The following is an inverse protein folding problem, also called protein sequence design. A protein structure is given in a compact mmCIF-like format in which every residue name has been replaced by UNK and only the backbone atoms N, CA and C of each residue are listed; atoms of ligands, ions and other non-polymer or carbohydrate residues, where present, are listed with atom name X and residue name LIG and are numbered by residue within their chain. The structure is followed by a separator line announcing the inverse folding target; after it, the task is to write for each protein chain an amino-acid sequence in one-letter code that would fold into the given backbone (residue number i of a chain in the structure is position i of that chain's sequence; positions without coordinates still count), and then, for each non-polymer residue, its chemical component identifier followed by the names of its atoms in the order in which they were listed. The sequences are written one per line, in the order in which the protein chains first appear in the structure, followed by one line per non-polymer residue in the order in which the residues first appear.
data_IF_259032618552
#
_entry.id   IF_259032618552
#
_cell.length_a   1.000
_cell.length_b   1.000
_cell.length_c   1.000
_cell.angle_alpha   90.00
_cell.angle_beta   90.00
_cell.angle_gamma   90.00
#
_symmetry.space_group_name_H-M   'P 1'
#
loop_
_entity.id
_entity.type
_entity.pdbx_description
1 polymer ?
#
# COMPACT_ATOMS: atom_id res chain seq x y z
N UNK A 1 3.62 -17.37 4.67
CA UNK A 1 3.36 -17.06 3.30
C UNK A 1 2.23 -17.86 2.67
N UNK A 2 2.08 -18.71 3.10
CA UNK A 2 0.68 -19.09 2.34
C UNK A 2 -0.78 -18.76 3.42
N UNK A 3 -0.92 -18.11 4.38
CA UNK A 3 -1.92 -17.52 4.99
C UNK A 3 -2.47 -16.12 4.10
N UNK A 4 -1.28 -15.41 3.79
CA UNK A 4 -0.92 -14.53 2.75
C UNK A 4 -2.14 -14.23 1.45
N UNK A 5 -1.72 -15.77 1.01
CA UNK A 5 -2.33 -15.55 -0.59
C UNK A 5 -3.64 -16.15 -0.30
N UNK A 6 -3.67 -16.83 0.66
CA UNK A 6 -5.63 -16.94 1.25
C UNK A 6 -6.38 -16.01 1.61
N UNK A 7 -5.38 -15.15 1.72
CA UNK A 7 -6.42 -13.79 2.53
C UNK A 7 -6.08 -12.84 1.00
N UNK A 8 -5.22 -12.71 0.07
CA UNK A 8 -5.09 -11.96 -1.03
C UNK A 8 -6.43 -12.82 -2.22
N UNK A 9 -6.84 -13.87 -2.17
CA UNK A 9 -7.63 -14.58 -2.54
C UNK A 9 -9.06 -14.78 -2.29
N UNK A 10 -8.93 -14.72 -1.19
CA UNK A 10 -10.52 -14.03 -0.29
C UNK A 10 -10.75 -12.50 -0.59
N UNK A 11 -9.98 -11.68 -0.68
CA UNK A 11 -10.32 -10.02 -1.08
C UNK A 11 -10.21 -10.32 -2.18
N UNK A 12 -9.72 -10.83 -3.45
CA UNK A 12 -9.80 -10.49 -4.78
C UNK A 12 -11.60 -11.75 -5.39
N UNK A 13 -11.91 -12.54 -4.36
CA UNK A 13 -13.05 -13.06 -4.43
C UNK A 13 -14.21 -12.28 -4.11
N UNK A 14 -13.90 -11.36 -2.92
CA UNK A 14 -14.60 -10.62 -2.16
C UNK A 14 -15.15 -9.34 -3.21
N UNK A 15 -14.06 -8.63 -4.12
CA UNK A 15 -13.93 -7.99 -5.22
C UNK A 15 -15.18 -7.93 -6.51
N UNK A 16 -15.74 -9.73 -6.19
CA UNK A 16 -16.82 -9.64 -7.49
C UNK A 16 -18.14 -9.71 -6.67
N UNK A 17 -18.60 -9.48 -5.40
CA UNK A 17 -19.85 -9.52 -4.54
C UNK A 17 -20.43 -8.79 -4.06
N UNK A 18 -20.07 -7.20 -4.16
CA UNK A 18 -21.09 -5.88 -4.20
C UNK A 18 -21.62 -5.30 -5.35
N UNK A 19 -22.42 -5.80 -5.91
CA UNK A 19 -23.22 -5.11 -7.04
C UNK A 19 -23.44 -3.72 -6.65
N UNK A 20 -22.60 -2.84 -7.35
CA UNK A 20 -22.50 -1.30 -7.37
C UNK A 20 -23.68 -0.58 -7.21
N UNK A 21 -24.80 -1.13 -7.36
CA UNK A 21 -26.10 -0.70 -7.13
C UNK A 21 -26.91 -1.76 -6.85
N UNK A 22 -27.89 -1.61 -5.60
CA UNK A 22 -28.26 -2.65 -5.49
C UNK A 22 -30.03 -2.50 -6.06
N UNK A 23 -30.98 -3.74 -6.29
CA UNK A 23 -31.95 -2.95 -6.96
C UNK A 23 -32.65 -2.65 -6.70
N UNK A 24 -32.73 -2.05 -4.90
CA UNK A 24 -33.32 -1.15 -4.27
C UNK A 24 -33.27 0.25 -4.53
N UNK A 25 -31.78 0.64 -4.86
CA UNK A 25 -31.00 1.93 -5.34
C UNK A 25 -31.43 2.45 -6.50
N UNK A 26 -31.48 1.51 -7.31
CA UNK A 26 -31.91 1.79 -8.84
C UNK A 26 -33.43 2.21 -8.58
N UNK A 27 -34.35 1.32 -8.08
CA UNK A 27 -35.63 1.73 -7.74
C UNK A 27 -35.70 2.61 -7.63
N UNK A 28 -35.07 3.52 -6.54
CA UNK A 28 -35.63 4.90 -5.70
C UNK A 28 -34.92 5.98 -6.34
N UNK A 29 -33.50 5.79 -7.30
CA UNK A 29 -32.92 6.46 -7.42
C UNK A 29 -33.77 6.64 -9.21
N UNK A 30 -34.30 5.62 -10.02
CA UNK A 30 -34.95 5.81 -11.43
C UNK A 30 -36.53 6.77 -11.00
N UNK A 31 -36.81 6.59 -9.48
CA UNK A 31 -38.37 7.28 -8.89
C UNK A 31 -37.86 8.78 -8.89
N UNK A 32 -36.77 9.02 -8.25
CA UNK A 32 -36.27 10.60 -7.93
C UNK A 32 -35.97 11.43 -8.91
N UNK A 33 -35.21 10.54 -9.96
CA UNK A 33 -34.84 11.19 -11.26
C UNK A 33 -36.27 11.41 -12.06
N UNK A 34 -37.10 10.36 -12.12
CA UNK A 34 -38.43 10.77 -13.23
C UNK A 34 -38.56 11.61 -12.22
N UNK A 35 -39.30 11.89 -11.23
CA UNK A 35 -40.01 12.47 -10.51
C UNK A 35 -39.28 13.97 -10.79
N UNK A 36 -38.35 13.99 -10.42
CA UNK A 36 -37.36 15.71 -10.45
C UNK A 36 -37.33 16.06 -11.80
N UNK A 37 -37.15 15.13 -12.67
CA UNK A 37 -37.54 15.70 -14.15
C UNK A 37 -38.60 16.26 -14.50
N UNK A 38 -40.10 15.51 -14.34
CA UNK A 38 -40.98 16.01 -14.67
C UNK A 38 -41.38 17.60 -14.11
N UNK A 39 -41.02 17.51 -12.64
CA UNK A 39 -41.34 18.71 -11.88
C UNK A 39 -40.73 19.96 -12.58
N UNK A 40 -39.51 19.59 -12.61
CA UNK A 40 -38.74 20.51 -13.43
C UNK A 40 -39.04 21.21 -15.02
N UNK A 41 -39.68 20.15 -15.93
CA UNK A 41 -40.65 20.30 -17.31
C UNK A 41 -41.43 21.20 -17.17
N UNK A 42 -42.59 20.72 -16.01
CA UNK A 42 -43.56 21.14 -16.03
C UNK A 42 -43.99 23.18 -15.24
N UNK A 43 -42.73 23.25 -14.27
CA UNK A 43 -42.16 24.35 -13.79
C UNK A 43 -41.53 25.45 -15.23
N UNK A 44 -40.77 24.71 -16.09
CA UNK A 44 -40.32 25.40 -16.99
C UNK A 44 -41.62 25.78 -18.21
N UNK A 45 -42.17 25.04 -18.20
CA UNK A 45 -43.31 25.39 -19.19
C UNK A 45 -44.83 26.24 -18.26
N UNK A 46 -44.55 26.00 -17.28
CA UNK A 46 -45.48 26.84 -16.53
C UNK A 46 -44.47 28.35 -16.60
N UNK A 47 -43.59 28.80 -16.34
CA UNK A 47 -42.73 29.82 -16.26
C UNK A 47 -42.60 30.16 -17.57
N UNK A 48 -42.22 29.53 -18.63
CA UNK A 48 -41.76 29.70 -19.84
C UNK A 48 -43.01 30.72 -21.32
N UNK A 49 -44.22 30.17 -20.07
CA UNK A 49 -45.63 31.14 -21.17
C UNK A 49 -45.02 32.61 -20.44
N UNK A 50 -44.74 32.60 -19.06
CA UNK A 50 -45.04 33.72 -18.55
C UNK A 50 -43.66 34.69 -18.93
N UNK A 51 -42.63 34.11 -19.00
CA UNK A 51 -41.48 35.34 -19.54
C UNK A 51 -41.35 35.79 -20.68
N UNK A 52 -41.64 34.57 -22.30
CA UNK A 52 -41.20 35.19 -23.06
C UNK A 52 -42.31 35.59 -24.01
N UNK A 53 -43.73 35.64 -23.43
CA UNK A 53 -44.83 36.22 -24.62
C UNK A 53 -45.35 37.73 -23.47
N UNK A 54 -45.06 38.72 -24.14
CA UNK A 54 -45.47 39.83 -23.80
C UNK A 54 -46.95 40.70 -24.15
N UNK A 55 -47.91 39.35 -24.57
CA UNK A 55 -49.40 39.57 -24.67
C UNK A 55 -49.94 38.29 -23.90
N UNK A 56 -51.11 38.57 -22.75
CA UNK A 56 -51.72 37.44 -22.48
C UNK A 56 -52.72 36.69 -23.09
N UNK A 57 -52.50 36.07 -24.45
CA UNK A 57 -53.44 35.46 -25.05
C UNK A 57 -54.04 34.76 -24.84
N UNK A 58 -55.89 34.68 -24.08
CA UNK A 58 -56.22 34.02 -23.36
C UNK A 58 -56.50 32.72 -23.88
N UNK A 59 -55.75 31.64 -22.81
CA UNK A 59 -55.26 30.38 -22.14
C UNK A 59 -57.18 30.10 -22.29
N UNK A 60 -57.39 29.22 -23.30
CA UNK A 60 -58.46 28.21 -22.95
C UNK A 60 -57.94 27.68 -21.48
N UNK A 61 -58.74 27.50 -20.85
CA UNK A 61 -58.50 26.55 -19.00
C UNK A 61 -57.68 25.47 -18.86
N UNK A 62 -56.71 25.27 -19.61
CA UNK A 62 -56.08 24.10 -19.07
C UNK A 62 -56.04 23.31 -17.76
N UNK A 63 -57.09 22.67 -17.66
CA UNK A 63 -57.42 21.68 -16.87
C UNK A 63 -55.55 21.50 -16.34
N UNK A 64 -55.01 21.14 -15.03
CA UNK A 64 -54.30 20.43 -15.34
C UNK A 64 -54.29 19.08 -14.76
N UNK A 65 -54.26 18.24 -15.95
CA UNK A 65 -54.49 16.91 -16.21
C UNK A 65 -53.61 16.03 -15.41
N UNK A 66 -54.15 15.99 -14.19
CA UNK A 66 -53.22 14.89 -13.41
C UNK A 66 -52.88 13.92 -13.71
N UNK A 67 -53.91 13.71 -13.94
CA UNK A 67 -53.33 11.87 -15.07
C UNK A 67 -52.49 11.78 -15.96
N UNK A 68 -52.67 12.65 -16.57
CA UNK A 68 -51.56 12.72 -17.71
C UNK A 68 -50.35 12.80 -17.42
N UNK A 69 -49.67 13.84 -16.00
CA UNK A 69 -48.62 14.20 -15.60
C UNK A 69 -48.45 12.40 -15.02
N UNK A 70 -49.09 12.01 -14.44
CA UNK A 70 -48.65 10.81 -13.65
C UNK A 70 -48.09 9.71 -14.58
N UNK A 71 -49.02 9.94 -16.13
CA UNK A 71 -48.74 8.45 -16.70
C UNK A 71 -47.44 9.10 -17.32
N UNK A 72 -47.35 10.19 -17.78
CA UNK A 72 -45.72 10.68 -18.22
C UNK A 72 -44.86 10.61 -17.21
N UNK A 73 -44.93 10.23 -15.50
CA UNK A 73 -43.78 10.64 -14.83
C UNK A 73 -43.61 8.83 -14.81
N UNK A 74 -44.35 8.08 -14.56
CA UNK A 74 -44.76 6.41 -14.55
C UNK A 74 -43.90 5.67 -15.67
N UNK A 75 -44.57 6.64 -17.17
CA UNK A 75 -43.22 5.88 -18.17
C UNK A 75 -41.81 6.27 -18.02
N UNK A 76 -41.62 7.82 -18.18
CA UNK A 76 -40.26 7.63 -17.56
C UNK A 76 -39.70 7.14 -16.42
N UNK A 77 -40.38 7.09 -15.44
CA UNK A 77 -39.76 5.84 -14.41
C UNK A 77 -39.26 4.58 -15.10
N UNK A 78 -40.28 3.70 -15.63
CA UNK A 78 -39.83 2.23 -16.65
C UNK A 78 -38.55 2.75 -17.35
N UNK A 79 -38.51 3.58 -18.03
CA UNK A 79 -37.68 3.94 -18.66
C UNK A 79 -36.07 4.14 -18.31
N UNK A 80 -35.89 5.04 -17.62
CA UNK A 80 -35.23 5.33 -16.52
C UNK A 80 -34.42 3.96 -16.08
N UNK A 81 -35.60 3.50 -15.30
CA UNK A 81 -35.13 1.84 -14.56
C UNK A 81 -34.60 0.68 -15.45
N UNK A 82 -34.97 0.96 -16.97
CA UNK A 82 -34.67 -0.12 -17.85
C UNK A 82 -33.24 -0.07 -17.69
N UNK A 83 -32.65 1.59 -18.68
CA UNK A 83 -31.32 2.33 -18.87
C UNK A 83 -30.45 1.83 -17.51
N UNK A 84 -30.93 1.93 -16.10
CA UNK A 84 -30.17 1.80 -15.01
C UNK A 84 -30.19 0.02 -15.25
N UNK A 85 -30.65 -0.99 -15.58
CA UNK A 85 -31.14 -2.59 -15.33
C UNK A 85 -29.70 -2.55 -16.31
N UNK A 86 -29.89 -1.97 -17.45
CA UNK A 86 -29.00 -2.23 -18.91
C UNK A 86 -27.32 -1.92 -18.63
N UNK A 87 -27.28 -0.79 -17.70
CA UNK A 87 -25.86 0.14 -17.63
C UNK A 87 -25.46 -0.99 -16.32
N UNK A 88 -26.05 -1.32 -15.07
CA UNK A 88 -25.71 -2.25 -14.44
C UNK A 88 -25.34 -3.68 -15.17
N UNK A 89 -26.14 -4.61 -15.81
CA UNK A 89 -25.40 -5.37 -16.48
C UNK A 89 -24.39 -5.58 -17.59
N UNK A 90 -24.07 -4.12 -18.23
CA UNK A 90 -23.03 -3.80 -18.89
C UNK A 90 -21.48 -3.36 -18.56
N UNK A 91 -21.88 -3.10 -16.79
CA UNK A 91 -20.83 -2.57 -16.24
C UNK A 91 -20.34 -4.14 -15.40
N UNK A 92 -20.96 -5.29 -15.60
CA UNK A 92 -20.28 -6.33 -15.25
C UNK A 92 -20.15 -7.51 -16.31
N UNK A 93 -19.55 -7.05 -17.24
CA UNK A 93 -19.09 -7.25 -18.71
C UNK A 93 -17.93 -6.70 -18.43
N UNK A 94 -16.82 -8.08 -18.79
CA UNK A 94 -15.27 -7.88 -18.58
C UNK A 94 -14.98 -7.46 -20.48
N UNK A 95 -15.02 -6.28 -20.44
CA UNK A 95 -14.61 -5.66 -21.72
C UNK A 95 -13.05 -5.55 -21.64
N UNK A 96 -12.06 -5.98 -22.77
CA UNK A 96 -10.45 -5.46 -22.76
C UNK A 96 -10.10 -4.04 -23.12
N UNK A 97 -11.42 -3.25 -23.09
CA UNK A 97 -10.97 -2.05 -23.67
C UNK A 97 -12.08 -0.97 -22.79
N UNK A 98 -12.09 -0.09 -21.84
CA UNK A 98 -12.48 0.69 -21.29
C UNK A 98 -13.65 1.43 -22.26
N UNK A 99 -13.19 2.06 -23.05
CA UNK A 99 -14.00 2.94 -24.23
C UNK A 99 -14.89 2.08 -25.01
N UNK A 100 -14.29 0.42 -25.14
CA UNK A 100 -15.64 -0.57 -26.04
C UNK A 100 -16.95 0.04 -25.03
N UNK A 101 -16.50 -0.86 -23.73
CA UNK A 101 -17.86 -0.83 -22.66
C UNK A 101 -18.41 0.71 -22.44
N UNK A 102 -17.62 1.58 -22.60
CA UNK A 102 -18.60 2.61 -22.73
C UNK A 102 -19.68 3.19 -23.71
N UNK A 103 -19.06 3.10 -24.60
CA UNK A 103 -19.77 3.12 -26.36
C UNK A 103 -21.17 2.14 -26.14
N UNK A 104 -20.98 0.76 -25.94
CA UNK A 104 -22.12 -0.08 -25.82
C UNK A 104 -23.08 0.01 -24.74
N UNK A 105 -22.62 1.00 -23.26
CA UNK A 105 -23.77 1.82 -22.58
C UNK A 105 -24.08 2.70 -23.01
N UNK A 106 -23.26 3.90 -23.99
CA UNK A 106 -24.14 4.62 -24.62
C UNK A 106 -24.81 4.56 -25.80
N UNK A 107 -24.52 4.35 -27.08
CA UNK A 107 -25.68 2.52 -27.89
C UNK A 107 -26.77 2.40 -27.06
N UNK A 108 -26.48 1.23 -26.24
CA UNK A 108 -27.44 0.89 -25.75
C UNK A 108 -28.85 1.77 -24.87
N UNK A 109 -27.93 2.88 -24.10
CA UNK A 109 -28.68 3.39 -23.39
C UNK A 109 -29.67 4.44 -24.56
N UNK A 110 -29.07 4.90 -25.70
CA UNK A 110 -29.65 5.62 -26.67
C UNK A 110 -31.23 4.64 -26.99
N UNK A 111 -30.55 3.55 -27.70
CA UNK A 111 -31.66 3.13 -28.23
C UNK A 111 -33.17 2.60 -27.40
N UNK A 112 -32.78 2.07 -26.36
CA UNK A 112 -33.64 2.57 -24.71
C UNK A 112 -34.58 3.43 -25.12
N UNK A 113 -33.73 4.89 -24.81
CA UNK A 113 -34.58 5.95 -24.64
C UNK A 113 -35.56 6.04 -26.36
N UNK A 114 -35.13 5.86 -27.69
CA UNK A 114 -35.64 5.92 -29.03
C UNK A 114 -36.50 4.74 -28.82
N UNK A 115 -36.42 3.46 -28.46
CA UNK A 115 -37.91 2.68 -28.54
C UNK A 115 -38.94 3.03 -27.46
N UNK A 116 -38.81 3.69 -26.45
CA UNK A 116 -39.58 4.29 -25.26
C UNK A 116 -40.66 5.41 -25.95
N UNK A 117 -39.20 6.39 -26.63
CA UNK A 117 -40.28 7.44 -27.31
C UNK A 117 -40.87 7.14 -28.04
N UNK A 118 -40.50 6.47 -29.17
CA UNK A 118 -41.30 5.86 -30.00
C UNK A 118 -42.77 5.48 -29.77
N UNK A 119 -42.66 4.41 -28.99
CA UNK A 119 -44.04 3.68 -28.32
C UNK A 119 -44.66 4.17 -27.74
N UNK A 120 -44.81 5.23 -26.72
CA UNK A 120 -45.30 6.59 -26.15
C UNK A 120 -46.33 7.07 -27.11
N UNK A 121 -45.32 7.89 -28.05
CA UNK A 121 -45.96 9.10 -28.94
C UNK A 121 -46.80 7.89 -30.22
N UNK A 122 -46.68 6.47 -30.63
CA UNK A 122 -47.31 6.00 -31.68
C UNK A 122 -48.63 5.09 -30.65
N UNK A 123 -48.74 4.85 -29.61
CA UNK A 123 -49.82 4.63 -28.47
C UNK A 123 -51.05 5.06 -28.43
N UNK A 124 -50.84 6.56 -28.01
CA UNK A 124 -52.23 7.22 -28.36
C UNK A 124 -52.70 7.32 -29.42
N UNK A 125 -51.94 7.15 -30.56
CA UNK A 125 -52.63 7.08 -32.18
C UNK A 125 -53.38 5.35 -32.08
N UNK A 126 -52.73 4.45 -31.83
CA UNK A 126 -52.99 3.34 -32.28
C UNK A 126 -54.12 3.43 -31.53
N UNK A 127 -54.46 3.89 -30.00
CA UNK A 127 -56.08 3.61 -29.42
C UNK A 127 -56.88 5.06 -29.64
N UNK A 128 -57.09 5.52 -30.94
CA UNK A 128 -57.68 6.46 -31.43
C UNK A 128 -58.05 7.71 -30.73
N UNK A 129 -57.04 7.68 -29.36
CA UNK A 129 -57.74 8.50 -28.61
C UNK A 129 -56.59 10.45 -29.19
N UNK A 130 -55.94 9.78 -30.23
CA UNK A 130 -55.33 11.59 -31.02
C UNK A 130 -55.65 11.50 -32.36
N UNK A 131 -56.83 12.49 -32.72
CA UNK A 131 -56.20 12.48 -34.33
C UNK A 131 -55.28 13.07 -35.34
N UNK A 132 -54.41 12.66 -36.10
CA UNK A 132 -53.25 12.67 -36.79
C UNK A 132 -53.29 14.22 -37.60
N UNK A 133 -53.63 15.10 -36.73
CA UNK A 133 -53.61 16.94 -37.37
C UNK A 133 -52.07 16.58 -37.99
N UNK A 134 -52.31 17.00 -40.13
CA UNK A 134 -50.75 17.56 -40.10
C UNK A 134 -50.18 18.28 -39.97
N UNK A 135 -48.36 17.60 -39.19
CA UNK A 135 -47.60 18.46 -38.63
C UNK A 135 -47.75 19.19 -36.88
N UNK A 136 -48.44 17.98 -36.57
CA UNK A 136 -48.63 17.60 -35.20
C UNK A 136 -47.76 16.75 -34.56
N UNK A 137 -47.42 15.42 -35.94
CA UNK A 137 -46.95 13.95 -35.09
C UNK A 137 -45.70 14.54 -35.36
N UNK A 138 -44.78 14.92 -36.08
CA UNK A 138 -43.75 15.56 -36.16
C UNK A 138 -42.99 16.03 -35.30
N UNK A 139 -43.43 17.00 -34.51
CA UNK A 139 -43.54 18.00 -33.50
C UNK A 139 -43.19 17.05 -32.01
N UNK A 140 -44.57 16.03 -32.12
CA UNK A 140 -44.16 15.01 -30.22
C UNK A 140 -43.21 14.25 -30.43
N UNK A 141 -42.78 14.17 -31.57
CA UNK A 141 -41.91 12.70 -31.94
C UNK A 141 -40.45 13.49 -31.22
N UNK A 142 -40.38 14.63 -32.08
CA UNK A 142 -39.34 15.65 -31.83
C UNK A 142 -38.80 15.76 -30.26
N UNK A 143 -39.90 16.53 -29.84
CA UNK A 143 -39.94 16.66 -28.37
C UNK A 143 -40.07 15.94 -27.59
N UNK A 144 -40.17 14.42 -27.84
CA UNK A 144 -40.22 13.29 -27.17
C UNK A 144 -38.92 12.66 -27.25
N UNK A 145 -38.46 12.43 -28.80
CA UNK A 145 -37.09 12.37 -28.07
C UNK A 145 -35.95 12.74 -27.83
N UNK A 146 -36.12 14.66 -27.98
CA UNK A 146 -35.23 15.61 -26.83
C UNK A 146 -35.37 15.09 -25.76
N UNK A 147 -36.78 15.13 -25.12
CA UNK A 147 -36.95 15.12 -23.26
C UNK A 147 -35.94 13.98 -23.05
N UNK A 148 -36.50 12.67 -23.79
CA UNK A 148 -35.74 10.94 -23.55
C UNK A 148 -34.33 11.33 -23.33
N UNK A 149 -33.89 11.74 -24.93
CA UNK A 149 -32.16 11.62 -24.94
C UNK A 149 -31.63 12.74 -23.98
N UNK A 150 -32.17 13.26 -23.29
CA UNK A 150 -31.80 14.42 -21.90
C UNK A 150 -31.67 13.92 -21.10
N UNK A 151 -32.88 13.09 -20.91
CA UNK A 151 -32.67 12.05 -19.48
C UNK A 151 -32.63 10.85 -19.49
N UNK A 152 -32.04 10.25 -20.62
CA UNK A 152 -30.48 9.07 -20.74
C UNK A 152 -29.67 9.39 -20.72
N UNK A 153 -29.23 10.53 -21.07
CA UNK A 153 -27.96 11.76 -20.73
C UNK A 153 -27.76 12.08 -19.26
N UNK A 154 -28.80 12.35 -18.55
CA UNK A 154 -28.31 12.16 -16.73
C UNK A 154 -27.94 11.31 -16.53
N UNK A 155 -29.07 10.09 -16.58
CA UNK A 155 -28.81 8.50 -16.25
C UNK A 155 -27.55 8.31 -16.28
N UNK A 156 -27.21 8.21 -17.67
CA UNK A 156 -25.34 7.92 -17.97
C UNK A 156 -24.50 8.53 -17.35
N UNK A 157 -24.63 10.11 -17.31
CA UNK A 157 -23.92 10.84 -16.01
C UNK A 157 -23.59 10.63 -14.60
N UNK A 158 -25.02 10.55 -14.13
CA UNK A 158 -24.89 9.89 -12.47
C UNK A 158 -24.38 8.40 -13.03
N UNK A 159 -24.58 7.26 -13.43
CA UNK A 159 -23.59 6.23 -13.22
C UNK A 159 -22.27 6.25 -13.48
N UNK A 160 -21.95 7.21 -14.45
CA UNK A 160 -20.40 7.32 -14.79
C UNK A 160 -19.84 8.14 -13.02
N UNK A 161 -20.12 8.85 -12.73
CA UNK A 161 -20.04 9.13 -11.64
C UNK A 161 -20.01 8.55 -10.42
N UNK A 162 -20.91 8.32 -9.97
CA UNK A 162 -20.93 6.84 -8.85
C UNK A 162 -20.03 5.72 -9.55
N UNK A 163 -19.78 5.33 -10.25
CA UNK A 163 -18.86 4.40 -10.58
C UNK A 163 -17.28 4.99 -10.14
N UNK A 164 -17.16 6.07 -10.56
CA UNK A 164 -15.84 6.54 -10.63
C UNK A 164 -15.68 7.06 -9.28
N UNK A 165 -16.72 7.55 -8.24
CA UNK A 165 -16.83 7.75 -6.75
C UNK A 165 -16.45 6.27 -6.11
N UNK A 166 -16.81 4.99 -6.58
CA UNK A 166 -16.28 4.12 -6.20
C UNK A 166 -15.04 3.27 -6.27
N UNK A 167 -14.79 3.72 -7.52
CA UNK A 167 -12.92 3.19 -8.05
C UNK A 167 -12.78 4.12 -7.25
N UNK A 168 -12.55 4.85 -6.92
CA UNK A 168 -11.85 6.40 -6.27
C UNK A 168 -11.55 5.92 -4.66
N UNK A 169 -13.01 5.08 -3.71
CA UNK A 169 -12.53 4.74 -2.48
C UNK A 169 -11.77 3.56 -2.34
N UNK A 170 -12.05 2.79 -3.36
CA UNK A 170 -11.61 1.31 -3.54
C UNK A 170 -9.96 1.44 -3.28
N UNK A 171 -9.00 2.34 -4.42
CA UNK A 171 -8.03 2.36 -4.55
C UNK A 171 -7.70 3.25 -3.06
N UNK A 172 -8.45 4.52 -2.51
CA UNK A 172 -8.41 4.72 -1.51
C UNK A 172 -7.85 3.94 -0.35
N UNK A 173 -8.67 2.67 0.09
CA UNK A 173 -8.79 1.95 0.65
C UNK A 173 -7.71 0.94 0.66
N UNK A 174 -7.36 0.52 -0.51
CA UNK A 174 -6.02 -0.27 -0.66
C UNK A 174 -4.60 0.75 -0.47
N UNK A 175 -4.71 2.19 -0.68
CA UNK A 175 -3.49 2.70 -0.35
C UNK A 175 -3.85 2.44 0.97
N UNK A 176 -4.16 2.55 1.73
CA UNK A 176 -4.50 2.56 3.42
C UNK A 176 -3.77 1.62 3.94
N UNK A 177 -4.40 -0.04 3.16
CA UNK A 177 -4.33 -1.40 3.68
C UNK A 177 -2.69 -1.33 3.29
N UNK A 178 -2.13 -0.57 1.87
CA UNK A 178 -0.82 -0.72 1.65
C UNK A 178 0.39 0.01 2.67
N UNK A 179 0.08 1.34 2.93
CA UNK A 179 0.86 1.76 3.79
C UNK A 179 0.53 1.26 5.35
N UNK A 180 -0.65 0.25 5.87
CA UNK A 180 -0.58 0.16 7.18
C UNK A 180 0.72 -1.65 7.16
N UNK A 181 0.28 -2.23 5.93
CA UNK A 181 1.35 -3.65 6.15
C UNK A 181 3.23 -2.44 5.87
N UNK A 182 3.21 -1.78 4.79
CA UNK A 182 4.36 -1.47 5.18
C UNK A 182 4.97 -0.34 6.26
N UNK A 183 4.01 -0.15 7.24
CA UNK A 183 4.38 0.65 8.25
C UNK A 183 4.81 -0.75 10.01
N UNK A 184 3.76 -2.11 9.49
CA UNK A 184 4.20 -3.19 9.99
C UNK A 184 5.74 -3.71 10.01
N UNK A 185 5.66 -3.90 8.62
CA UNK A 185 7.00 -4.58 8.35
C UNK A 185 8.10 -3.56 8.09
N UNK A 186 8.25 -2.70 8.43
CA UNK A 186 9.00 -1.75 8.86
C UNK A 186 9.02 -1.88 10.31
N UNK A 187 8.45 -1.88 11.24
CA UNK A 187 8.34 -2.17 12.52
C UNK A 187 8.83 -3.57 12.82
N UNK A 188 8.42 -4.48 12.21
CA UNK A 188 8.69 -5.94 12.04
C UNK A 188 10.62 -5.65 12.35
N UNK A 189 10.77 -4.84 10.69
CA UNK A 189 12.55 -4.64 10.38
C UNK A 189 13.29 -4.28 11.52
N UNK A 190 12.72 -2.98 12.14
CA UNK A 190 13.41 -2.36 13.30
C UNK A 190 13.25 -3.42 14.15
N UNK A 191 12.59 -3.90 14.82
CA UNK A 191 12.42 -4.90 16.25
C UNK A 191 13.48 -5.98 15.71
N UNK A 192 13.70 -6.61 14.45
CA UNK A 192 14.49 -7.66 14.64
C UNK A 192 15.55 -7.09 14.61
N UNK A 193 16.37 -5.33 14.41
CA UNK A 193 17.34 -5.05 14.85
C UNK A 193 18.20 -4.96 16.03
N UNK A 194 16.84 -5.31 17.14
CA UNK A 194 17.53 -5.28 18.35
C UNK A 194 17.49 -6.90 18.60
N UNK A 195 17.83 -7.34 19.35
CA UNK A 195 18.05 -8.70 19.33
C UNK A 195 17.44 -8.62 21.15
N UNK A 196 16.29 -9.55 21.14
CA UNK A 196 15.89 -9.58 22.28
C UNK A 196 16.94 -9.73 23.53
N UNK A 197 17.07 -11.49 23.13
CA UNK A 197 18.07 -11.46 24.14
C UNK A 197 19.43 -10.55 24.49
N UNK A 198 20.24 -10.18 23.38
CA UNK A 198 21.12 -9.39 23.95
C UNK A 198 20.76 -8.66 24.64
N UNK A 199 18.88 -7.79 24.88
CA UNK A 199 18.84 -6.93 25.30
C UNK A 199 18.66 -7.48 26.84
N UNK A 200 17.59 -8.51 27.16
CA UNK A 200 17.80 -9.35 28.47
C UNK A 200 18.69 -9.75 29.16
N UNK A 201 19.42 -10.53 28.21
CA UNK A 201 20.94 -10.79 28.87
C UNK A 201 21.84 -9.08 29.47
N UNK A 202 21.71 -7.96 28.87
CA UNK A 202 22.56 -7.13 29.40
C UNK A 202 22.11 -6.33 30.59
N UNK A 203 20.40 -6.62 30.65
CA UNK A 203 19.71 -5.98 32.30
C UNK A 203 20.35 -6.89 32.83
N UNK A 204 20.18 -8.31 32.75
CA UNK A 204 20.63 -9.04 33.77
C UNK A 204 21.97 -9.25 34.28
N UNK A 205 22.80 -8.93 33.21
CA UNK A 205 23.90 -8.04 33.29
C UNK A 205 24.18 -6.67 34.39
N UNK A 206 23.72 -5.56 33.99
CA UNK A 206 23.53 -4.51 34.88
C UNK A 206 22.63 -4.66 36.17
N UNK A 207 21.96 -5.56 36.33
CA UNK A 207 21.26 -5.94 37.39
C UNK A 207 22.01 -6.45 38.80
N UNK A 208 23.20 -7.14 38.44
CA UNK A 208 23.96 -8.11 38.63
C UNK A 208 25.54 -6.93 39.01
N UNK A 209 25.73 -6.08 38.34
CA UNK A 209 26.68 -4.83 38.83
C UNK A 209 26.13 -3.70 39.47
N UNK A 210 24.62 -3.18 39.79
CA UNK A 210 24.38 -2.44 40.73
C UNK A 210 24.42 -2.58 42.30
N UNK A 211 24.62 -4.07 42.09
CA UNK A 211 24.40 -4.42 43.86
C UNK A 211 25.77 -5.12 44.12
N UNK A 212 26.33 -4.87 43.63
CA UNK A 212 28.22 -5.28 43.44
C UNK A 212 29.66 -4.03 43.79
N UNK A 213 28.91 -3.50 42.30
CA UNK A 213 30.15 -2.38 41.74
C UNK A 213 29.28 -1.25 40.86
N UNK A 214 29.47 -0.40 41.49
CA UNK A 214 28.38 0.90 41.08
C UNK A 214 29.07 1.57 39.65
N UNK A 215 30.46 1.69 40.36
CA UNK A 215 31.36 2.46 38.68
C UNK A 215 31.09 1.74 37.82
N UNK A 216 31.46 0.35 37.79
CA UNK A 216 31.36 -0.70 36.61
C UNK A 216 29.72 -0.74 35.98
N UNK A 217 28.59 -0.27 37.14
CA UNK A 217 27.16 -0.20 36.15
C UNK A 217 27.55 0.78 35.18
N UNK A 218 27.96 1.75 35.99
CA UNK A 218 27.37 3.25 35.64
C UNK A 218 28.53 3.11 34.08
N UNK A 219 29.70 2.33 33.91
CA UNK A 219 30.43 2.13 32.58
C UNK A 219 29.59 1.34 32.20
N UNK A 220 28.77 0.33 32.67
CA UNK A 220 28.11 -0.68 31.66
C UNK A 220 26.83 -0.21 30.97
N UNK A 221 26.07 1.13 31.51
CA UNK A 221 25.40 1.68 31.04
C UNK A 221 25.27 2.86 30.10
N UNK A 222 26.73 3.71 29.95
CA UNK A 222 27.63 3.99 28.72
C UNK A 222 27.61 3.32 27.97
N UNK A 223 28.40 2.44 28.05
CA UNK A 223 29.00 1.61 26.43
C UNK A 223 27.86 0.82 25.82
N UNK A 224 26.62 0.28 27.04
CA UNK A 224 25.74 -0.06 26.58
C UNK A 224 24.48 0.75 25.08
N UNK A 225 24.28 1.90 25.99
CA UNK A 225 23.75 3.35 25.26
C UNK A 225 24.78 3.94 23.83
N UNK A 226 26.08 3.11 23.83
CA UNK A 226 26.50 3.70 22.59
C UNK A 226 26.54 2.36 21.26
N UNK A 227 26.12 1.21 21.76
CA UNK A 227 25.81 0.34 21.08
C UNK A 227 24.71 0.27 20.53
N UNK A 228 23.60 0.15 21.62
CA UNK A 228 22.21 0.82 20.75
C UNK A 228 22.28 1.84 19.97
N UNK A 229 22.68 2.98 20.21
CA UNK A 229 22.73 4.26 19.52
C UNK A 229 23.54 4.00 17.72
N UNK A 230 24.58 3.36 17.86
CA UNK A 230 24.82 2.65 16.53
C UNK A 230 24.15 1.88 16.16
N UNK A 231 23.60 0.67 16.75
CA UNK A 231 22.21 -0.46 15.72
C UNK A 231 20.91 0.43 15.24
N UNK A 232 20.65 1.66 15.99
CA UNK A 232 19.77 2.51 15.85
C UNK A 232 19.97 3.16 14.33
N UNK A 233 21.41 3.53 14.31
CA UNK A 233 21.68 4.73 13.01
C UNK A 233 21.32 4.20 11.78
N UNK A 234 19.93 4.52 11.10
CA UNK A 234 19.99 4.45 9.76
C UNK A 234 21.04 5.01 8.83
N UNK A 235 21.94 4.87 8.87
CA UNK A 235 22.83 5.38 8.04
C UNK A 235 23.45 4.35 6.59
N UNK A 236 23.31 4.42 5.67
CA UNK A 236 23.66 3.45 4.39
C UNK A 236 24.73 2.77 5.14
N UNK A 237 26.07 3.93 5.06
CA UNK A 237 27.48 3.85 5.16
C UNK A 237 27.80 4.83 6.24
N UNK A 238 28.74 4.41 6.91
CA UNK A 238 29.82 5.14 8.16
C UNK A 238 31.06 5.05 8.09
N UNK A 239 32.37 5.56 8.07
CA UNK A 239 33.41 5.82 9.12
C UNK A 239 33.93 4.60 9.24
N UNK A 240 35.08 4.27 8.91
CA UNK A 240 35.89 3.06 10.28
C UNK A 240 36.01 3.30 11.58
N UNK A 241 36.22 4.74 12.00
CA UNK A 241 36.06 5.25 12.66
C UNK A 241 34.94 5.15 13.66
N UNK A 242 33.67 5.48 13.26
CA UNK A 242 32.45 5.23 13.58
C UNK A 242 31.96 3.66 14.16
N UNK A 243 32.21 2.85 13.20
CA UNK A 243 31.95 1.72 13.61
C UNK A 243 33.48 1.04 14.69
N UNK A 244 34.38 1.26 14.80
CA UNK A 244 34.86 1.05 15.28
C UNK A 244 34.74 1.67 17.45
N UNK A 245 34.32 2.57 16.92
CA UNK A 245 33.49 3.33 18.56
C UNK A 245 32.75 2.10 18.88
N UNK A 246 31.51 1.97 17.99
CA UNK A 246 30.26 0.74 18.53
C UNK A 246 31.14 -0.56 19.00
N UNK A 247 32.59 -1.11 17.77
CA UNK A 247 32.64 -2.06 18.50
C UNK A 247 33.55 -2.11 19.64
N UNK A 248 34.55 -1.09 19.83
CA UNK A 248 34.97 -1.28 21.13
C UNK A 248 33.68 -0.90 22.41
N UNK A 249 33.03 -0.44 22.01
CA UNK A 249 31.45 -0.55 23.46
C UNK A 249 30.93 -1.68 23.26
N UNK A 250 30.71 -2.80 22.17
CA UNK A 250 30.65 -3.73 22.12
C UNK A 250 31.34 -4.94 22.64
N UNK A 251 32.53 -4.41 22.38
CA UNK A 251 33.80 -5.45 23.26
C UNK A 251 33.70 -5.10 24.43
N UNK A 252 33.89 -4.44 25.26
CA UNK A 252 33.58 -4.05 26.76
C UNK A 252 32.55 -4.61 27.11
N UNK A 253 31.30 -4.23 27.03
CA UNK A 253 30.17 -5.23 27.10
C UNK A 253 30.41 -7.00 27.27
N UNK A 254 30.72 -7.40 26.08
CA UNK A 254 31.36 -8.94 26.56
C UNK A 254 32.62 -9.00 26.97
N UNK A 255 33.94 -8.36 27.54
CA UNK A 255 34.43 -8.54 28.42
C UNK A 255 33.72 -8.19 29.79
N UNK A 256 33.15 -7.44 29.96
CA UNK A 256 32.39 -7.23 31.29
C UNK A 256 31.79 -8.82 32.03
N UNK A 257 30.93 -9.20 30.59
CA UNK A 257 30.09 -10.74 31.05
C UNK A 257 31.32 -11.77 30.79
N UNK A 258 31.91 -11.93 30.23
CA UNK A 258 33.02 -13.31 30.37
C UNK A 258 34.03 -12.93 30.81
N UNK A 259 34.33 -12.17 31.36
CA UNK A 259 35.64 -11.95 32.07
C UNK A 259 36.98 -12.27 31.30
N UNK A 260 37.66 -12.96 32.34
CA UNK A 260 39.20 -13.26 31.47
C UNK A 260 39.24 -14.01 30.50
N UNK A 261 37.92 -14.91 30.26
CA UNK A 261 37.94 -15.96 29.03
C UNK A 261 37.63 -15.38 28.13
N UNK A 262 37.55 -13.74 27.26
CA UNK A 262 37.07 -13.44 26.45
C UNK A 262 37.92 -12.22 26.04
N UNK A 263 38.93 -12.58 25.08
CA UNK A 263 39.96 -11.02 25.12
C UNK A 263 39.64 -10.63 23.54
N UNK A 264 40.18 -9.67 23.58
CA UNK A 264 40.17 -8.80 22.36
C UNK A 264 41.69 -8.34 22.15
N UNK A 265 41.84 -8.54 20.79
CA UNK A 265 43.48 -7.67 19.99
C UNK A 265 43.00 -6.92 18.84
N UNK A 266 43.36 -5.36 18.93
CA UNK A 266 43.38 -4.36 18.10
C UNK A 266 44.38 -4.39 17.39
N UNK A 267 44.91 -4.22 16.56
CA UNK A 267 45.99 -3.81 15.56
C UNK A 267 45.30 -3.11 14.36
N UNK A 268 45.00 -1.92 14.65
CA UNK A 268 44.52 -0.83 13.55
C UNK A 268 45.10 0.28 13.10
N UNK A 269 45.68 0.23 11.82
CA UNK A 269 45.94 1.16 11.50
C UNK A 269 45.39 2.70 11.34
N UNK A 270 45.75 3.73 11.91
CA UNK A 270 45.07 5.03 11.70
C UNK A 270 44.65 5.55 10.49
N UNK A 271 45.63 5.23 9.48
CA UNK A 271 45.48 5.69 7.93
C UNK A 271 44.30 5.49 8.11
N UNK A 272 42.99 3.98 7.93
CA UNK A 272 42.55 3.75 7.30
C UNK A 272 40.71 4.53 8.31
N UNK A 273 41.00 5.01 9.37
CA UNK A 273 40.07 5.50 10.28
C UNK A 273 39.13 6.09 9.25
N UNK A 274 39.01 6.92 8.94
CA UNK A 274 38.45 7.61 7.38
C UNK A 274 37.57 7.13 6.20
N UNK A 275 38.11 5.76 6.25
CA UNK A 275 37.50 4.25 5.13
C UNK A 275 36.18 4.37 5.41
N UNK A 276 35.23 3.86 4.62
CA UNK A 276 34.23 3.94 4.62
C UNK A 276 34.20 2.20 4.59
N UNK A 277 32.84 1.87 5.66
CA UNK A 277 32.67 0.60 5.74
C UNK A 277 31.26 0.92 6.05
N UNK A 278 30.56 -0.73 5.83
CA UNK A 278 28.91 -0.94 6.01
C UNK A 278 29.02 -0.91 7.57
N UNK A 279 27.48 -0.19 8.14
CA UNK A 279 27.38 0.12 9.56
C UNK A 279 26.96 -1.58 10.27
N UNK A 280 27.46 -1.74 11.23
CA UNK A 280 27.69 -2.93 11.71
C UNK A 280 28.13 -4.19 11.13
N UNK A 281 29.13 -4.09 10.04
CA UNK A 281 29.89 -5.73 9.33
C UNK A 281 30.88 -5.55 10.62
N UNK A 282 31.66 -4.75 11.07
CA UNK A 282 32.94 -5.27 11.87
C UNK A 282 31.92 -5.67 13.35
N UNK A 283 31.28 -5.09 13.83
CA UNK A 283 30.13 -5.48 14.85
C UNK A 283 29.75 -7.03 14.74
N UNK A 284 29.13 -7.12 13.83
CA UNK A 284 28.16 -8.26 13.16
C UNK A 284 29.91 -9.22 13.76
N UNK A 285 30.81 -9.27 12.36
CA UNK A 285 31.99 -10.59 13.02
C UNK A 285 32.23 -10.45 14.07
N UNK A 286 32.38 -9.91 14.86
CA UNK A 286 32.58 -10.10 15.85
C UNK A 286 31.92 -10.38 17.35
N UNK A 287 30.48 -10.30 16.94
CA UNK A 287 29.30 -11.02 17.27
C UNK A 287 29.33 -12.58 16.82
N UNK A 288 29.31 -12.39 15.92
CA UNK A 288 29.12 -13.99 15.58
C UNK A 288 30.45 -15.00 15.31
N UNK A 289 31.65 -14.32 15.88
CA UNK A 289 32.97 -15.48 16.60
C UNK A 289 32.20 -15.71 18.19
N UNK A 290 32.19 -14.46 18.85
CA UNK A 290 31.30 -14.98 20.27
C UNK A 290 30.08 -15.68 20.36
N UNK A 291 29.37 -15.83 19.15
CA UNK A 291 28.04 -16.63 19.32
C UNK A 291 28.40 -18.07 18.84
N UNK A 292 29.04 -18.37 18.10
CA UNK A 292 29.25 -19.80 17.45
C UNK A 292 30.29 -20.10 18.28
N UNK A 293 31.34 -19.53 19.49
CA UNK A 293 32.21 -20.15 19.73
C UNK A 293 32.27 -20.64 21.57
N UNK A 294 32.54 -21.32 22.14
CA UNK A 294 32.49 -21.81 23.30
C UNK A 294 33.39 -20.61 24.20
N UNK A 295 33.25 -20.17 25.07
CA UNK A 295 33.93 -19.37 25.73
C UNK A 295 33.78 -19.55 27.71
N UNK A 296 35.16 -20.08 28.03
CA UNK A 296 35.20 -20.71 29.39
C UNK A 296 36.34 -20.85 29.75
N UNK A 297 36.53 -20.71 31.25
CA UNK A 297 38.11 -20.83 31.58
C UNK A 297 39.00 -21.74 31.36
N UNK A 298 38.61 -23.22 30.63
CA UNK A 298 39.43 -24.16 29.72
C UNK A 298 39.41 -23.53 28.55
N UNK A 299 38.89 -22.76 27.73
CA UNK A 299 38.81 -22.63 26.36
C UNK A 299 38.66 -21.15 26.29
N UNK A 300 39.63 -20.46 26.80
CA UNK A 300 38.97 -18.84 26.34
C UNK A 300 39.44 -18.25 24.84
N UNK A 301 38.35 -17.31 24.61
CA UNK A 301 38.26 -16.88 23.35
C UNK A 301 39.15 -15.80 23.23
N UNK A 302 39.80 -15.86 21.91
CA UNK A 302 40.42 -14.35 21.53
C UNK A 302 40.02 -13.94 19.94
N UNK A 303 39.99 -12.65 19.67
CA UNK A 303 39.20 -12.55 18.18
C UNK A 303 40.27 -11.24 18.22
N UNK A 304 40.90 -11.41 17.26
CA UNK A 304 41.71 -10.58 16.29
C UNK A 304 41.15 -9.27 15.36
N UNK A 305 41.45 -8.30 15.75
CA UNK A 305 40.90 -7.37 14.32
C UNK A 305 41.92 -6.36 14.07
N UNK A 306 42.46 -6.87 12.84
CA UNK A 306 43.27 -6.31 12.45
C UNK A 306 43.44 -5.17 10.95
N UNK A 307 44.57 -4.51 10.73
CA UNK A 307 44.35 -3.95 9.59
C UNK A 307 45.52 -4.31 8.92
N UNK A 308 45.46 -4.47 7.45
CA UNK A 308 46.41 -4.77 6.30
C UNK A 308 46.99 -3.71 5.74
N UNK A 309 47.95 -3.85 5.27
CA UNK A 309 48.40 -2.69 4.46
C UNK A 309 48.07 -2.55 3.22
N UNK A 310 47.22 -3.78 2.76
CA UNK A 310 46.46 -3.33 1.46
C UNK A 310 45.60 -3.03 1.31
N UNK A 311 44.56 -2.18 2.82
CA UNK A 311 43.58 -1.60 3.08
C UNK A 311 42.50 -2.01 3.38
N UNK A 312 42.45 -3.60 3.74
CA UNK A 312 41.80 -4.74 3.96
C UNK A 312 41.44 -4.74 5.66
N UNK A 313 40.23 -4.98 6.26
CA UNK A 313 40.50 -4.92 7.81
C UNK A 313 39.93 -6.92 8.11
N UNK A 314 40.75 -7.29 8.67
CA UNK A 314 40.86 -8.83 8.91
C UNK A 314 39.95 -9.24 10.36
N UNK A 315 39.10 -9.77 10.35
CA UNK A 315 38.56 -10.14 11.85
C UNK A 315 39.02 -12.36 12.02
N UNK A 316 39.43 -12.72 13.05
CA UNK A 316 39.92 -13.77 12.87
C UNK A 316 39.52 -14.27 14.48
N UNK A 317 39.33 -15.34 14.42
CA UNK A 317 38.95 -16.22 16.34
C UNK A 317 39.29 -17.61 16.02
N UNK A 318 39.59 -18.69 16.69
CA UNK A 318 39.93 -20.25 16.73
C UNK A 318 37.97 -20.18 16.38
N UNK A 319 38.64 -21.51 16.31
CA UNK A 319 37.05 -22.67 15.62
C UNK A 319 37.05 -23.23 16.97
N UNK A 320 36.50 -23.27 18.01
CA UNK A 320 35.64 -23.84 19.49
C UNK A 320 34.34 -24.15 19.10
N UNK A 321 33.54 -24.86 18.27
CA UNK A 321 31.85 -24.78 17.83
C UNK A 321 31.25 -25.22 19.67
N UNK A 322 30.72 -24.90 19.68
CA UNK A 322 29.20 -24.60 20.92
C UNK A 322 28.53 -26.00 20.38
N UNK A 323 28.33 -27.55 21.22
CA UNK A 323 27.90 -28.96 21.06
C UNK A 323 25.90 -28.32 20.91
N UNK A 324 25.61 -27.31 21.02
CA UNK A 324 24.16 -26.96 20.79
C UNK A 324 23.98 -26.57 18.90
N UNK A 325 23.35 -27.65 18.54
CA UNK A 325 23.02 -26.79 17.06
C UNK A 325 21.90 -25.89 17.20
N UNK A 326 22.74 -24.82 17.58
CA UNK A 326 22.15 -22.67 17.16
C UNK A 326 22.15 -23.52 15.27
N UNK A 327 21.09 -23.57 14.62
CA UNK A 327 21.89 -23.41 13.19
C UNK A 327 21.30 -21.99 12.78
N UNK A 328 22.62 -21.61 12.71
CA UNK A 328 22.82 -20.31 12.03
C UNK A 328 23.31 -20.37 11.09
N UNK A 329 22.25 -20.33 9.98
CA UNK A 329 21.91 -20.42 8.65
C UNK A 329 23.00 -19.87 7.80
N UNK A 330 24.28 -19.55 8.43
CA UNK A 330 25.20 -18.50 7.86
C UNK A 330 24.93 -17.26 6.73
N UNK A 331 23.14 -16.81 6.91
CA UNK A 331 22.91 -16.35 5.90
C UNK A 331 23.77 -14.92 6.67
N UNK A 332 24.14 -14.40 7.78
CA UNK A 332 24.78 -13.38 8.24
C UNK A 332 25.50 -12.31 7.78
N UNK A 333 26.55 -13.78 7.23
CA UNK A 333 27.81 -13.59 6.28
C UNK A 333 27.57 -13.65 4.51
N UNK A 334 26.59 -14.23 4.39
CA UNK A 334 26.57 -14.06 3.26
C UNK A 334 25.77 -12.48 2.94
N UNK A 335 24.61 -12.19 3.45
CA UNK A 335 24.07 -10.84 3.81
C UNK A 335 24.95 -9.89 3.29
N UNK A 336 26.32 -9.91 4.37
CA UNK A 336 26.93 -9.09 4.66
C UNK A 336 27.76 -8.95 2.99
N UNK A 337 28.34 -10.13 2.81
CA UNK A 337 29.64 -9.93 1.45
C UNK A 337 28.04 -9.50 0.11
N UNK A 338 26.62 -9.91 -0.03
CA UNK A 338 25.72 -9.02 -0.71
C UNK A 338 25.89 -8.06 -1.08
N UNK A 339 25.58 -7.33 0.17
CA UNK A 339 25.91 -5.35 0.59
C UNK A 339 26.97 -4.95 0.10
N UNK A 340 28.25 -5.56 0.28
CA UNK A 340 29.32 -5.34 -0.20
C UNK A 340 29.71 -5.17 -1.72
N UNK A 341 29.04 -6.59 -2.68
CA UNK A 341 28.96 -6.58 -3.62
C UNK A 341 28.11 -5.59 -4.30
N UNK A 342 26.93 -5.43 -3.94
CA UNK A 342 25.94 -4.08 -4.15
C UNK A 342 26.40 -2.60 -4.22
N UNK A 343 27.03 -2.63 -3.05
CA UNK A 343 27.19 -1.12 -2.58
C UNK A 343 28.75 -0.89 -3.70
N UNK A 344 29.27 -1.39 -3.85
CA UNK A 344 31.03 -1.06 -3.90
C UNK A 344 31.18 -2.18 -5.04
N UNK A 345 30.48 -3.17 -5.40
CA UNK A 345 31.15 -4.43 -6.21
C UNK A 345 32.13 -4.81 -5.85
N UNK A 346 32.38 -4.85 -4.44
CA UNK A 346 33.84 -6.01 -3.52
C UNK A 346 33.73 -6.90 -3.37
N UNK A 347 34.31 -8.17 -2.90
CA UNK A 347 34.08 -9.05 -2.54
C UNK A 347 34.92 -9.01 -0.82
N UNK A 348 33.61 -9.58 0.10
CA UNK A 348 34.25 -10.13 1.30
C UNK A 348 34.68 -11.46 1.16
N UNK A 349 35.80 -11.58 1.54
CA UNK A 349 37.11 -12.85 1.96
C UNK A 349 36.60 -13.65 3.19
N UNK A 350 36.40 -15.09 2.77
CA UNK A 350 35.80 -15.81 4.19
C UNK A 350 37.11 -16.95 3.89
N UNK A 351 37.62 -16.92 5.15
CA UNK A 351 38.72 -18.53 5.54
C UNK A 351 38.07 -19.66 6.58
N UNK A 352 38.28 -20.28 6.14
CA UNK A 352 37.80 -21.55 7.20
C UNK A 352 39.02 -22.76 6.85
N UNK A 353 39.65 -22.59 8.03
CA UNK A 353 40.68 -24.02 7.73
C UNK A 353 40.71 -24.75 8.80
N UNK A 354 39.57 -25.15 10.06
CA UNK A 354 39.09 -25.80 10.92
C UNK A 354 40.07 -25.97 11.97
N UNK A 355 40.78 -24.77 12.13
CA UNK A 355 41.12 -24.03 12.82
C UNK A 355 41.34 -22.44 13.36
N UNK A 356 40.70 -21.94 12.19
CA UNK A 356 40.78 -20.57 12.83
C UNK A 356 39.74 -19.92 11.52
N UNK A 357 39.00 -19.54 12.03
CA UNK A 357 37.76 -18.44 10.90
C UNK A 357 38.36 -17.22 10.72
N UNK A 358 38.33 -17.01 9.65
CA UNK A 358 38.79 -15.83 9.42
C UNK A 358 37.75 -14.58 7.92
N UNK A 359 37.32 -13.73 8.48
CA UNK A 359 36.61 -12.86 7.15
C UNK A 359 37.92 -11.52 6.94
N UNK A 360 37.98 -11.53 6.05
CA UNK A 360 38.33 -10.05 5.38
C UNK A 360 37.33 -9.32 4.97
N UNK A 361 37.37 -7.68 5.42
CA UNK A 361 36.93 -7.18 4.60
C UNK A 361 37.19 -5.50 3.99
N UNK A 362 36.88 -5.15 2.93
CA UNK A 362 37.47 -4.21 2.09
C UNK A 362 36.81 -2.88 3.01
N UNK A 363 38.17 -2.50 3.17
CA UNK A 363 38.03 -0.54 3.86
C UNK A 363 37.74 -0.22 2.26
N UNK A 364 37.02 1.19 2.23
CA UNK A 364 36.57 2.04 0.95
C UNK A 364 37.03 3.21 1.37
N UNK A 365 38.01 3.72 0.13
CA UNK A 365 38.54 5.00 -0.14
C UNK A 365 37.46 6.30 0.04
N UNK A 366 37.25 6.94 0.83
CA UNK A 366 35.95 7.84 0.35
C UNK A 366 36.72 8.71 -1.18
N UNK A 367 37.36 8.61 -1.40
CA UNK A 367 37.62 9.22 -2.89
C UNK A 367 37.53 8.57 -3.70
N UNK A 368 37.26 7.35 -3.53
CA UNK A 368 36.59 6.30 -4.68
C UNK A 368 34.82 6.72 -4.97
#
# INVERSE_FOLDING_TARGET
MIKNLDYLCSMNKQRNLHPFLSMRDIALLSLAIAVGFHLLFSLAAFFGDTLFFSEPKPMPHRHFDVLRVLTFTAWSYVMVFCIFLFNRRMLRVNFKKNYIQLTWIIIGSLVIAAVFSLFFTLLPIWMDAVDPKPGVMPRLLRNGLIKDFLLSAIVMLIVQLLKTANERNQIAVENEALRAENITTHYEALKSQLDPHFMFNSLNTLQSLIGTDSERAQSYVLELSQVLRATLQNKEVVTFEQEMQGVHAYCNLMQIRYGDNLKFDFQIDQNYLSFLVLPLSVQGLVENAIKHNVISGKQPLQVSITTEESGQLKVSNPIQPKITEETGNGIGLANLAERYRLKWNVEVGIKDDGKVFEVTLPLIDPKQ
#
